data_IF_926785359253
#
_entry.id   IF_926785359253
#
_cell.length_a   1.000
_cell.length_b   1.000
_cell.length_c   1.000
_cell.angle_alpha   90.00
_cell.angle_beta   90.00
_cell.angle_gamma   90.00
#
_symmetry.space_group_name_H-M   'P 1'
#
loop_
_entity.id
_entity.type
_entity.pdbx_description
1 polymer ?
#
# COMPACT_ATOMS: atom_id res chain seq x y z
N UNK A 1 -35.46 -22.36 9.78
CA UNK A 1 -34.26 -22.66 9.95
C UNK A 1 -33.77 -20.73 9.64
N UNK A 2 -32.57 -20.52 10.55
CA UNK A 2 -31.92 -19.74 10.71
C UNK A 2 -31.04 -19.26 9.90
N UNK A 3 -31.97 -17.93 9.31
CA UNK A 3 -30.79 -17.34 7.84
C UNK A 3 -29.42 -16.93 9.17
N UNK A 4 -28.37 -17.04 9.14
CA UNK A 4 -27.44 -16.15 9.48
C UNK A 4 -26.82 -15.18 9.02
N UNK A 5 -26.93 -13.71 9.25
CA UNK A 5 -26.65 -12.69 8.75
C UNK A 5 -25.48 -13.00 8.00
N UNK A 6 -25.21 -12.70 6.42
CA UNK A 6 -23.73 -12.88 5.74
C UNK A 6 -22.84 -11.53 6.76
N UNK A 7 -22.24 -11.65 7.39
CA UNK A 7 -21.19 -11.31 7.61
C UNK A 7 -20.70 -10.30 6.99
N UNK A 8 -20.59 -9.13 6.81
CA UNK A 8 -19.64 -8.22 5.90
C UNK A 8 -18.35 -9.42 5.70
N UNK A 9 -17.63 -9.42 4.61
CA UNK A 9 -17.01 -9.91 4.38
C UNK A 9 -15.50 -9.13 4.75
N UNK A 10 -14.51 -9.38 5.83
CA UNK A 10 -13.88 -7.94 5.94
C UNK A 10 -12.89 -8.11 5.12
N UNK A 11 -12.38 -6.85 5.14
CA UNK A 11 -11.60 -6.66 3.59
C UNK A 11 -10.53 -7.40 4.00
N UNK A 12 -10.60 -8.15 2.42
CA UNK A 12 -9.28 -9.14 2.24
C UNK A 12 -7.95 -8.37 2.31
N UNK A 13 -7.85 -6.84 1.92
CA UNK A 13 -6.91 -6.08 2.04
C UNK A 13 -6.74 -5.25 3.22
N UNK A 14 -5.61 -5.57 3.97
CA UNK A 14 -5.11 -4.38 5.39
C UNK A 14 -4.83 -3.23 4.81
N UNK A 15 -4.78 -2.42 5.93
CA UNK A 15 -4.27 -1.28 5.00
C UNK A 15 -2.99 -1.20 4.59
N UNK A 16 -2.74 0.03 3.49
CA UNK A 16 -1.40 -0.48 2.63
C UNK A 16 -0.61 0.76 2.04
N UNK A 17 -0.02 0.87 1.65
CA UNK A 17 0.88 2.28 1.15
C UNK A 17 -0.14 2.35 -0.11
N UNK A 18 -0.40 3.85 -0.33
CA UNK A 18 -1.62 3.73 -1.64
C UNK A 18 -0.02 3.49 -3.09
N UNK A 19 -0.55 2.87 -4.14
CA UNK A 19 1.02 2.81 -4.92
C UNK A 19 -0.12 2.99 -6.41
N UNK A 20 -0.02 3.94 -7.13
CA UNK A 20 -0.62 3.91 -8.44
C UNK A 20 -0.71 3.23 -8.91
N UNK A 21 -1.57 2.66 -10.08
CA UNK A 21 -1.35 1.87 -10.94
C UNK A 21 -1.04 2.57 -12.22
N UNK A 22 -0.14 1.87 -12.95
CA UNK A 22 0.72 2.47 -14.30
C UNK A 22 -0.61 2.39 -15.36
N UNK A 23 -0.31 3.25 -16.21
CA UNK A 23 -1.53 2.88 -17.47
C UNK A 23 -2.88 3.43 -17.54
N UNK A 24 -3.27 3.29 -16.24
CA UNK A 24 -4.75 3.60 -15.94
C UNK A 24 -5.46 4.91 -15.40
N UNK A 25 -5.39 6.13 -16.46
CA UNK A 25 -5.93 7.16 -16.11
C UNK A 25 -6.73 7.39 -14.87
N UNK A 26 -6.82 8.64 -13.80
CA UNK A 26 -7.83 8.31 -12.97
C UNK A 26 -9.38 8.60 -13.47
N UNK A 27 -10.19 8.13 -12.83
CA UNK A 27 -11.78 7.83 -12.71
C UNK A 27 -12.18 9.47 -12.87
N UNK A 28 -12.57 9.61 -14.42
CA UNK A 28 -13.02 11.30 -14.70
C UNK A 28 -13.92 11.92 -13.71
N UNK A 29 -15.19 11.16 -13.14
CA UNK A 29 -16.04 11.51 -12.03
C UNK A 29 -15.64 11.70 -10.84
N UNK A 30 -14.61 11.15 -9.86
CA UNK A 30 -14.20 10.87 -8.85
C UNK A 30 -12.55 11.56 -8.59
N UNK A 31 -11.74 11.99 -9.88
CA UNK A 31 -10.25 12.36 -10.32
C UNK A 31 -9.53 11.30 -9.03
N UNK A 32 -9.90 10.22 -9.17
CA UNK A 32 -9.02 8.77 -7.81
C UNK A 32 -8.78 7.96 -8.95
N UNK A 33 -7.17 7.13 -8.83
CA UNK A 33 -6.70 6.65 -9.70
C UNK A 33 -6.78 5.11 -8.67
N UNK A 34 -6.61 4.13 -9.65
CA UNK A 34 -6.74 2.92 -8.44
C UNK A 34 -5.66 2.65 -8.18
N UNK A 35 -5.46 2.03 -6.82
CA UNK A 35 -4.10 1.51 -6.15
C UNK A 35 -4.11 0.15 -7.03
N UNK A 36 -2.80 -0.36 -7.31
CA UNK A 36 -2.21 -1.84 -7.82
C UNK A 36 -2.38 -2.67 -6.84
N UNK A 37 -2.34 -2.57 -5.67
CA UNK A 37 -2.23 -3.48 -4.32
C UNK A 37 -3.98 -3.95 -4.40
N UNK A 38 -4.74 -2.76 -3.85
CA UNK A 38 -5.81 -3.48 -3.67
C UNK A 38 -7.39 -2.96 -5.01
N UNK A 39 -6.77 -2.78 -5.99
CA UNK A 39 -7.75 -2.16 -7.27
C UNK A 39 -8.12 -1.31 -7.02
N UNK A 40 -8.67 -0.98 -5.96
CA UNK A 40 -9.77 0.26 -5.29
C UNK A 40 -8.87 1.81 -5.85
N UNK A 41 -10.23 2.45 -5.90
CA UNK A 41 -9.78 4.10 -6.07
C UNK A 41 -9.80 4.47 -4.95
N UNK A 42 -8.69 5.25 -5.25
CA UNK A 42 -8.12 6.28 -3.83
C UNK A 42 -7.02 6.80 -3.73
N UNK A 43 -6.13 7.29 -3.02
CA UNK A 43 -5.18 8.44 -2.44
C UNK A 43 -4.10 8.20 -1.68
N UNK A 44 -2.93 8.35 -1.72
CA UNK A 44 -2.22 8.13 -0.82
C UNK A 44 -2.94 9.57 0.79
N UNK A 45 -2.88 9.14 2.11
CA UNK A 45 -2.86 9.31 3.01
C UNK A 45 -4.53 8.41 3.38
N UNK A 46 -5.18 7.94 2.61
CA UNK A 46 -6.70 7.75 3.36
C UNK A 46 -6.48 6.72 4.33
N UNK A 47 -7.49 6.15 4.49
CA UNK A 47 -7.65 5.38 5.71
C UNK A 47 -7.39 3.89 5.23
N UNK A 48 -7.74 3.34 3.68
CA UNK A 48 -7.18 2.47 3.22
C UNK A 48 -5.88 2.37 2.65
N UNK A 49 -5.25 3.40 2.89
CA UNK A 49 -3.73 4.01 2.64
C UNK A 49 -3.25 4.84 2.81
N UNK A 50 -3.23 4.32 4.38
CA UNK A 50 -2.21 4.89 5.16
C UNK A 50 -0.62 5.72 4.64
N UNK A 51 -0.29 7.04 4.78
CA UNK A 51 1.18 7.19 4.70
C UNK A 51 1.89 7.07 5.51
N UNK A 52 3.20 6.05 5.02
CA UNK A 52 4.22 5.59 6.16
C UNK A 52 4.37 7.09 7.36
N UNK A 53 4.18 6.59 8.72
CA UNK A 53 4.51 7.75 9.66
C UNK A 53 6.40 7.19 9.78
N UNK A 54 6.83 6.77 9.11
CA UNK A 54 8.50 6.76 9.00
C UNK A 54 8.67 6.82 7.33
N UNK A 55 9.93 8.01 7.22
CA UNK A 55 10.28 8.12 6.08
C UNK A 55 11.32 6.89 5.81
N UNK A 56 11.33 6.55 4.59
CA UNK A 56 11.97 5.72 3.64
C UNK A 56 13.33 5.98 4.50
N UNK A 57 14.08 4.29 4.70
CA UNK A 57 15.65 4.75 5.06
C UNK A 57 16.24 4.99 3.69
N UNK A 58 17.29 6.56 4.14
CA UNK A 58 17.76 6.70 3.02
C UNK A 58 18.79 5.44 2.62
N UNK A 59 18.98 5.72 1.00
CA UNK A 59 19.76 4.58 -0.16
C UNK A 59 21.20 4.80 1.02
N UNK A 60 22.28 5.53 1.80
CA UNK A 60 22.98 5.33 2.82
C UNK A 60 22.62 4.51 4.06
N UNK A 61 21.66 4.60 4.29
CA UNK A 61 21.45 3.94 5.70
C UNK A 61 21.28 2.49 5.10
N UNK A 62 20.41 2.10 4.17
CA UNK A 62 20.54 0.68 3.68
C UNK A 62 21.53 -0.04 3.38
N UNK A 63 22.62 1.15 2.81
CA UNK A 63 23.98 0.33 2.59
C UNK A 63 24.28 -0.15 3.64
N UNK A 64 24.31 0.98 4.92
CA UNK A 64 25.41 1.09 5.95
C UNK A 64 24.73 0.04 6.99
N UNK A 65 23.62 -0.68 7.19
CA UNK A 65 22.82 -1.89 7.04
C UNK A 65 23.30 -2.89 6.87
N UNK A 66 23.39 -3.02 5.27
CA UNK A 66 23.56 -4.03 4.52
C UNK A 66 25.25 -4.14 4.66
N UNK A 67 25.54 -3.95 5.34
CA UNK A 67 27.68 -3.72 5.57
C UNK A 67 27.74 -3.62 7.11
N UNK A 68 26.58 -4.00 7.91
CA UNK A 68 26.62 -4.48 9.40
C UNK A 68 26.36 -5.82 9.44
N UNK A 69 25.21 -6.08 8.72
CA UNK A 69 24.57 -7.45 8.81
C UNK A 69 25.73 -8.40 7.76
N UNK A 70 26.67 -8.11 7.20
CA UNK A 70 27.83 -8.80 6.63
C UNK A 70 27.35 -9.68 5.28
N UNK A 71 26.34 -8.85 4.76
CA UNK A 71 25.63 -8.98 3.83
C UNK A 71 26.49 -8.77 2.31
N UNK A 72 27.00 -7.92 2.30
CA UNK A 72 28.24 -7.74 1.19
C UNK A 72 29.83 -8.47 1.68
N UNK A 73 30.09 -8.89 1.26
CA UNK A 73 31.48 -9.68 1.03
C UNK A 73 32.02 -9.10 -0.07
N UNK A 74 33.77 -8.10 0.07
CA UNK A 74 34.60 -8.12 -1.00
C UNK A 74 33.96 -7.92 -2.49
#
# INVERSE_FOLDING_TARGET
MSRSPRRPARPTVLPHRYVRQDGVPADPWSGLAPCRECNKLGRAGDVQHPEPTMPPTPPEAQELEARILGEREW
#
